data_IF_215525867417
#
_entry.id   IF_215525867417
#
_cell.length_a   1.000
_cell.length_b   1.000
_cell.length_c   1.000
_cell.angle_alpha   90.00
_cell.angle_beta   90.00
_cell.angle_gamma   90.00
#
_symmetry.space_group_name_H-M   'P 1'
#
loop_
_entity.id
_entity.type
_entity.pdbx_description
1 polymer ?
#
# COMPACT_ATOMS: atom_id res chain seq x y z
N UNK A 1 41.30 -11.70 9.20
CA UNK A 1 39.22 -12.08 9.02
C UNK A 1 38.56 -11.30 10.45
N UNK A 2 38.89 -10.10 10.52
CA UNK A 2 37.70 -9.81 11.21
C UNK A 2 36.14 -9.54 10.41
N UNK A 3 35.78 -10.31 11.13
CA UNK A 3 33.96 -10.41 10.69
C UNK A 3 33.91 -8.97 11.26
N UNK A 4 32.93 -8.15 10.23
CA UNK A 4 32.33 -6.98 10.09
C UNK A 4 31.29 -7.12 11.47
N UNK A 5 31.52 -6.87 12.55
CA UNK A 5 30.74 -7.17 13.19
C UNK A 5 29.22 -6.52 13.32
N UNK A 6 28.03 -6.58 12.95
CA UNK A 6 26.83 -5.85 12.98
C UNK A 6 27.11 -5.09 14.07
N UNK A 7 26.73 -4.12 14.67
CA UNK A 7 26.35 -3.36 15.59
C UNK A 7 25.33 -3.85 16.07
N UNK A 8 25.31 -3.86 17.25
CA UNK A 8 24.68 -4.60 18.02
C UNK A 8 23.10 -3.58 18.24
N UNK A 9 22.07 -3.81 17.54
CA UNK A 9 20.90 -3.15 17.22
C UNK A 9 19.78 -3.85 18.36
N UNK A 10 19.23 -2.56 18.87
CA UNK A 10 17.91 -3.15 19.78
C UNK A 10 16.68 -3.07 19.22
N UNK A 11 16.20 -4.02 19.59
CA UNK A 11 14.75 -4.57 18.89
C UNK A 11 13.39 -3.32 18.33
N UNK A 12 13.55 -2.55 19.26
CA UNK A 12 12.68 -1.84 19.37
C UNK A 12 12.98 -0.55 18.40
N UNK A 13 14.66 -0.53 17.96
CA UNK A 13 14.93 0.42 16.63
C UNK A 13 14.68 -0.83 15.20
N UNK A 14 14.84 -1.98 15.68
CA UNK A 14 15.19 -2.57 14.47
C UNK A 14 13.53 -2.69 13.95
N UNK A 15 12.48 -2.65 14.83
CA UNK A 15 10.99 -2.37 14.06
C UNK A 15 10.55 -0.93 13.11
N UNK A 16 10.91 -0.23 14.20
CA UNK A 16 11.21 1.63 13.62
C UNK A 16 11.34 1.23 12.12
N UNK A 17 12.88 0.93 11.89
CA UNK A 17 13.49 0.98 10.57
C UNK A 17 12.97 -0.13 9.55
N UNK A 18 12.17 -1.18 10.38
CA UNK A 18 11.45 -2.23 9.38
C UNK A 18 10.08 -1.60 9.14
N UNK A 19 9.52 -0.87 10.22
CA UNK A 19 8.46 0.20 9.35
C UNK A 19 9.03 0.99 8.72
N UNK A 20 9.90 2.16 8.65
CA UNK A 20 10.33 2.58 7.50
C UNK A 20 10.87 2.24 6.16
N UNK A 21 11.02 1.27 6.26
CA UNK A 21 11.38 -0.10 5.11
C UNK A 21 10.21 -0.26 4.46
N UNK A 22 9.03 -0.54 4.86
CA UNK A 22 8.27 -1.19 4.20
C UNK A 22 7.29 -0.01 3.63
N UNK A 23 6.84 -0.47 2.74
CA UNK A 23 5.79 0.25 1.68
C UNK A 23 4.73 1.37 2.31
N UNK A 24 3.98 0.75 3.52
CA UNK A 24 3.35 1.16 4.14
C UNK A 24 3.75 2.78 5.10
N UNK A 25 5.07 2.98 4.92
CA UNK A 25 5.76 4.42 5.45
C UNK A 25 5.19 5.44 4.11
N UNK A 26 5.36 5.56 2.97
CA UNK A 26 5.32 6.12 2.13
C UNK A 26 6.62 6.72 1.64
N UNK A 27 7.76 6.52 2.47
CA UNK A 27 8.76 7.17 2.50
C UNK A 27 10.01 6.98 1.32
N UNK A 28 9.71 8.43 0.48
CA UNK A 28 9.84 8.05 -0.59
C UNK A 28 11.78 7.88 -0.85
N UNK A 29 12.17 6.32 -1.38
CA UNK A 29 13.49 5.84 -1.55
C UNK A 29 13.69 6.27 -2.60
N UNK A 30 15.18 6.65 -3.23
CA UNK A 30 15.67 7.24 -4.15
C UNK A 30 16.96 6.31 -4.25
N UNK A 31 17.60 6.11 -5.41
CA UNK A 31 18.69 5.64 -5.75
C UNK A 31 19.36 6.66 -6.19
N UNK A 32 21.05 6.58 -5.30
CA UNK A 32 22.10 7.28 -5.34
C UNK A 32 23.53 6.71 -5.48
N UNK A 33 24.55 7.14 -5.85
CA UNK A 33 25.76 6.47 -5.66
C UNK A 33 26.78 6.89 -4.89
N UNK A 34 27.49 6.38 -3.98
CA UNK A 34 28.39 6.06 -2.68
C UNK A 34 29.32 5.45 -3.01
N UNK A 35 30.53 5.77 -2.90
CA UNK A 35 31.76 5.05 -2.95
C UNK A 35 31.88 3.99 -4.34
N UNK A 36 31.24 4.56 -5.83
CA UNK A 36 30.83 3.71 -6.81
C UNK A 36 29.88 2.52 -6.69
N UNK A 37 29.13 2.57 -5.75
CA UNK A 37 28.49 1.43 -5.43
C UNK A 37 26.83 2.09 -5.09
N UNK A 38 25.69 1.45 -6.10
CA UNK A 38 24.28 1.71 -5.80
C UNK A 38 23.76 2.27 -4.23
N UNK A 39 23.67 2.89 -3.69
CA UNK A 39 22.80 2.86 -2.38
C UNK A 39 21.13 3.93 -2.59
N UNK A 40 20.69 3.08 -1.73
CA UNK A 40 19.34 3.54 -1.80
C UNK A 40 19.22 4.62 -0.42
N UNK A 41 18.70 6.15 -0.68
CA UNK A 41 19.02 7.22 0.01
C UNK A 41 17.26 8.10 0.06
N UNK A 42 17.27 8.57 1.90
CA UNK A 42 16.13 8.71 1.86
C UNK A 42 16.19 10.56 2.08
N UNK A 43 15.56 11.20 2.45
CA UNK A 43 15.52 12.47 3.08
C UNK A 43 14.72 12.67 4.16
N UNK A 44 15.60 13.13 6.01
CA UNK A 44 15.23 13.35 6.94
C UNK A 44 13.70 14.06 7.17
N UNK A 45 13.58 14.69 6.44
CA UNK A 45 11.76 15.08 6.85
C UNK A 45 10.90 14.34 6.09
N UNK A 46 11.13 13.32 5.22
CA UNK A 46 10.44 12.19 4.84
C UNK A 46 10.41 11.23 5.39
N UNK A 47 10.83 10.80 6.77
CA UNK A 47 11.47 9.76 7.74
C UNK A 47 10.91 10.72 8.83
N UNK A 48 10.59 11.39 9.29
CA UNK A 48 9.58 12.19 10.32
C UNK A 48 8.20 12.06 10.18
N UNK A 49 8.37 12.79 8.80
CA UNK A 49 6.86 12.94 8.04
C UNK A 49 6.09 10.92 7.96
N UNK A 50 7.01 10.21 7.88
CA UNK A 50 6.38 8.72 8.06
C UNK A 50 6.55 8.36 9.31
N UNK A 51 6.85 8.37 10.48
CA UNK A 51 6.70 7.99 11.48
C UNK A 51 5.27 8.62 12.62
N UNK A 52 4.56 10.00 11.88
CA UNK A 52 4.20 11.08 12.23
C UNK A 52 2.78 10.20 11.34
N UNK A 53 2.39 9.19 10.38
CA UNK A 53 1.36 8.44 10.13
C UNK A 53 0.69 7.90 11.25
N UNK A 54 -0.45 7.68 11.06
CA UNK A 54 -1.34 6.65 11.74
C UNK A 54 -0.97 4.84 11.53
N UNK A 55 -0.75 4.76 10.43
CA UNK A 55 0.11 3.43 10.16
C UNK A 55 1.29 3.20 11.23
N UNK A 56 2.01 4.16 11.41
CA UNK A 56 3.13 3.60 12.62
C UNK A 56 2.79 3.68 13.87
N UNK A 57 1.62 4.53 14.16
CA UNK A 57 1.17 4.26 15.61
C UNK A 57 0.17 2.62 15.46
N UNK A 58 -0.05 2.17 14.39
CA UNK A 58 -0.70 0.81 14.69
C UNK A 58 0.77 -0.71 14.70
N UNK A 59 1.44 -0.33 14.51
CA UNK A 59 2.89 -0.75 15.05
C UNK A 59 3.32 -1.36 15.98
N UNK A 60 3.70 -2.35 16.51
CA UNK A 60 4.12 -2.84 17.76
C UNK A 60 5.04 -1.44 18.65
N UNK A 61 6.21 -1.05 18.05
CA UNK A 61 6.49 -0.23 18.76
C UNK A 61 5.58 1.51 18.56
N UNK A 62 4.66 1.52 17.61
CA UNK A 62 4.38 3.21 17.56
C UNK A 62 3.02 3.23 18.97
N UNK A 63 2.82 1.71 19.40
CA UNK A 63 1.77 1.36 20.53
C UNK A 63 2.86 1.75 21.71
N UNK A 64 3.82 1.42 22.01
CA UNK A 64 4.70 1.66 23.30
C UNK A 64 5.44 2.90 23.16
N UNK A 65 5.80 3.64 21.85
CA UNK A 65 5.43 5.46 22.14
C UNK A 65 4.79 5.98 22.41
N UNK A 66 3.76 5.77 22.45
CA UNK A 66 2.39 6.65 22.35
C UNK A 66 2.12 7.65 21.33
N UNK A 67 1.72 8.77 21.36
CA UNK A 67 1.92 9.98 20.30
C UNK A 67 3.28 10.74 19.98
N UNK A 68 3.76 10.06 18.79
CA UNK A 68 4.62 11.20 18.31
C UNK A 68 4.79 12.53 18.04
N UNK A 69 5.39 13.66 18.81
CA UNK A 69 5.68 15.02 18.70
C UNK A 69 6.39 14.80 17.11
N UNK A 70 6.80 15.51 16.73
CA UNK A 70 7.74 16.16 14.91
C UNK A 70 9.19 16.13 15.85
N UNK A 71 9.20 16.21 16.81
CA UNK A 71 10.55 16.60 17.99
C UNK A 71 10.76 15.17 18.39
N UNK A 72 10.11 14.68 19.07
CA UNK A 72 10.69 13.35 19.30
C UNK A 72 10.49 12.60 18.59
N UNK A 73 9.95 12.49 17.14
CA UNK A 73 10.58 11.72 16.18
C UNK A 73 11.67 11.89 15.21
N UNK A 74 11.79 13.14 15.79
CA UNK A 74 13.46 13.29 15.20
C UNK A 74 14.69 13.20 16.30
N UNK A 75 14.33 13.25 17.55
CA UNK A 75 15.15 12.52 18.83
C UNK A 75 15.16 10.67 18.87
N UNK A 76 14.36 10.44 18.25
CA UNK A 76 14.16 8.79 18.20
C UNK A 76 15.39 8.54 16.71
N UNK A 77 14.75 9.08 15.43
CA UNK A 77 15.79 9.05 14.14
C UNK A 77 16.90 9.01 14.65
N UNK A 78 17.60 10.44 15.53
CA UNK A 78 18.87 10.41 16.14
C UNK A 78 19.44 9.26 17.01
N UNK A 79 18.37 8.82 17.81
CA UNK A 79 19.17 7.82 18.59
C UNK A 79 19.31 6.89 17.35
N UNK A 80 19.02 6.06 16.31
CA UNK A 80 19.37 4.84 15.56
C UNK A 80 20.63 5.46 15.21
N UNK A 81 21.13 6.71 14.89
CA UNK A 81 22.59 7.03 14.37
C UNK A 81 23.59 6.12 14.66
N UNK A 82 23.80 6.13 16.08
CA UNK A 82 24.94 5.39 16.97
C UNK A 82 25.04 3.90 16.49
N UNK A 83 23.77 3.12 15.97
CA UNK A 83 23.39 1.99 15.36
C UNK A 83 23.36 1.50 14.43
N UNK A 84 24.06 2.62 13.50
CA UNK A 84 23.96 2.84 12.05
C UNK A 84 23.17 1.86 11.27
N UNK A 85 21.81 2.31 11.68
CA UNK A 85 20.48 2.28 10.81
C UNK A 85 20.53 2.41 9.47
N UNK A 86 21.40 4.10 9.81
CA UNK A 86 21.36 4.87 8.50
C UNK A 86 22.10 6.36 8.79
N UNK A 87 23.04 6.54 7.62
CA UNK A 87 24.38 7.59 7.97
C UNK A 87 23.96 9.07 6.98
N UNK A 88 24.28 9.91 7.32
CA UNK A 88 24.40 10.94 6.94
C UNK A 88 25.14 11.30 5.58
N UNK A 89 24.42 11.66 4.63
CA UNK A 89 25.42 12.05 3.54
C UNK A 89 25.04 13.52 3.20
N UNK A 90 25.85 13.90 2.58
CA UNK A 90 25.82 15.04 1.72
C UNK A 90 25.96 15.15 0.17
N UNK A 91 25.03 15.74 -0.20
CA UNK A 91 25.32 15.97 -1.77
C UNK A 91 26.89 15.80 -2.18
N UNK A 92 27.47 15.60 -3.31
CA UNK A 92 28.89 16.04 -3.85
C UNK A 92 28.79 17.84 -4.23
N UNK A 93 29.44 18.36 -3.80
CA UNK A 93 29.98 20.20 -3.52
C UNK A 93 30.17 20.15 -4.73
N UNK A 94 30.87 19.12 -6.40
CA UNK A 94 31.33 19.64 -6.97
C UNK A 94 30.37 20.15 -7.78
N UNK A 95 30.11 21.10 -8.65
CA UNK A 95 29.35 21.16 -9.68
C UNK A 95 29.16 20.69 -10.64
N UNK A 96 29.89 19.83 -11.31
CA UNK A 96 30.26 19.02 -12.39
C UNK A 96 30.19 17.39 -12.12
N UNK A 97 30.22 16.85 -10.83
CA UNK A 97 28.85 15.81 -9.90
C UNK A 97 27.77 15.63 -10.52
N UNK A 98 27.16 14.80 -11.14
CA UNK A 98 25.61 14.48 -10.84
C UNK A 98 25.29 14.27 -9.35
N UNK A 99 24.02 15.25 -9.40
CA UNK A 99 22.96 15.33 -8.37
C UNK A 99 23.31 14.30 -6.91
N UNK A 100 23.26 12.76 -7.82
CA UNK A 100 23.23 11.47 -7.46
C UNK A 100 24.36 10.90 -6.56
N UNK A 101 25.27 11.69 -6.44
CA UNK A 101 26.34 11.43 -5.89
C UNK A 101 26.37 11.65 -4.56
N UNK A 102 26.68 11.09 -3.61
CA UNK A 102 26.68 11.34 -1.89
C UNK A 102 28.11 10.86 -1.78
N UNK A 103 28.14 12.29 -0.51
CA UNK A 103 30.25 12.34 0.20
C UNK A 103 29.31 11.95 1.85
N UNK A 104 30.15 11.10 2.19
CA UNK A 104 30.07 11.18 3.64
C UNK A 104 30.86 11.84 4.62
N UNK A 105 29.54 12.38 5.17
CA UNK A 105 29.95 13.26 6.51
C UNK A 105 30.38 13.02 7.41
N UNK A 106 31.55 13.41 8.30
CA UNK A 106 32.17 12.95 9.30
C UNK A 106 31.42 13.23 10.35
N UNK A 107 30.70 14.22 11.03
CA UNK A 107 29.86 14.46 12.17
C UNK A 107 28.60 13.94 11.45
N UNK A 108 28.10 13.09 12.39
CA UNK A 108 26.97 11.95 11.88
C UNK A 108 25.64 12.72 13.21
N UNK A 109 24.99 13.85 13.04
CA UNK A 109 23.73 14.44 13.38
C UNK A 109 22.45 14.33 12.82
N UNK A 110 21.38 13.77 13.33
CA UNK A 110 19.91 14.24 12.18
C UNK A 110 19.69 15.45 12.49
N UNK A 111 19.19 15.34 10.85
CA UNK A 111 18.37 16.78 10.62
C UNK A 111 17.38 16.65 9.47
N UNK A 112 16.57 17.43 9.18
CA UNK A 112 15.66 17.14 8.79
C UNK A 112 15.68 17.26 7.26
N UNK A 113 16.64 18.28 6.65
CA UNK A 113 17.28 18.52 5.38
C UNK A 113 18.23 17.91 5.02
N UNK A 114 19.05 17.19 5.53
CA UNK A 114 19.76 16.16 4.70
C UNK A 114 19.22 15.20 4.72
N UNK A 115 20.40 14.67 4.10
CA UNK A 115 20.15 13.49 3.23
C UNK A 115 20.55 12.00 3.78
N UNK A 116 20.19 10.94 4.10
CA UNK A 116 20.21 9.71 4.46
C UNK A 116 20.38 8.61 3.57
N UNK A 117 21.43 7.44 4.18
CA UNK A 117 21.62 6.49 3.10
C UNK A 117 21.43 5.38 3.80
N UNK A 118 20.19 3.97 3.49
CA UNK A 118 19.85 2.92 4.17
C UNK A 118 21.39 2.29 4.56
N UNK A 119 21.91 1.79 5.49
CA UNK A 119 22.35 0.28 5.91
C UNK A 119 21.85 -0.35 6.45
N UNK A 120 20.69 -0.56 7.26
CA UNK A 120 19.96 -1.52 7.60
C UNK A 120 18.75 -2.37 6.13
N UNK A 121 19.32 -3.45 5.72
CA UNK A 121 18.43 -4.21 5.45
C UNK A 121 17.06 -4.94 5.52
N UNK A 122 16.75 -4.57 6.63
CA UNK A 122 15.64 -5.45 7.46
C UNK A 122 15.87 -6.83 7.81
N UNK A 123 15.20 -8.04 7.67
CA UNK A 123 14.91 -9.31 8.70
C UNK A 123 15.70 -9.93 7.78
N UNK A 124 17.14 -10.18 7.87
CA UNK A 124 18.15 -10.67 6.51
C UNK A 124 17.64 -12.39 7.29
N UNK A 125 16.83 -13.28 8.51
CA UNK A 125 16.44 -14.30 8.35
C UNK A 125 15.18 -14.73 7.64
N UNK A 126 13.96 -13.64 7.33
CA UNK A 126 12.89 -13.85 6.74
C UNK A 126 13.75 -13.88 5.39
N UNK A 127 14.75 -13.05 4.77
CA UNK A 127 15.14 -13.09 3.39
C UNK A 127 15.91 -14.49 2.91
N UNK A 128 16.34 -15.06 4.09
CA UNK A 128 17.49 -16.40 3.45
C UNK A 128 16.43 -17.61 3.57
N UNK A 129 14.95 -17.08 4.66
CA UNK A 129 13.83 -18.53 4.63
C UNK A 129 13.38 -18.41 3.61
N UNK A 130 13.12 -17.19 2.99
CA UNK A 130 11.67 -16.99 1.67
C UNK A 130 13.41 -17.41 0.82
N UNK A 131 14.20 -17.28 0.34
CA UNK A 131 15.40 -17.47 -0.32
C UNK A 131 15.37 -19.19 -0.80
N UNK A 132 15.28 -20.30 0.85
CA UNK A 132 15.89 -21.17 0.85
C UNK A 132 14.50 -22.45 0.72
N UNK A 133 13.67 -21.56 1.25
CA UNK A 133 12.19 -22.30 0.93
C UNK A 133 12.06 -22.07 -0.97
N UNK A 134 12.06 -21.25 -1.23
CA UNK A 134 12.30 -20.84 -3.39
C UNK A 134 13.16 -21.97 -3.75
N UNK A 135 14.35 -22.42 -2.91
CA UNK A 135 15.24 -23.36 -3.66
C UNK A 135 14.39 -24.66 -3.33
N UNK A 136 14.51 -25.20 -2.00
CA UNK A 136 13.64 -26.43 -1.30
C UNK A 136 12.18 -26.34 -2.73
N UNK A 137 12.09 -25.59 -2.86
CA UNK A 137 10.63 -26.08 -4.26
C UNK A 137 10.93 -26.53 -5.62
N UNK A 138 11.94 -25.53 -5.78
CA UNK A 138 12.82 -26.09 -7.33
C UNK A 138 13.50 -26.96 -7.13
N UNK A 139 14.25 -27.10 -5.88
CA UNK A 139 14.84 -28.44 -5.75
C UNK A 139 13.59 -30.00 -5.55
N UNK A 140 12.64 -29.79 -5.20
CA UNK A 140 11.58 -30.81 -5.08
C UNK A 140 10.89 -31.46 -6.28
N UNK A 141 10.78 -30.03 -6.92
CA UNK A 141 10.50 -30.59 -8.64
C UNK A 141 11.31 -30.94 -9.62
N UNK A 142 12.65 -30.49 -9.68
CA UNK A 142 13.82 -31.72 -9.90
C UNK A 142 14.17 -32.79 -9.80
N UNK A 143 13.79 -33.22 -8.58
CA UNK A 143 13.85 -34.37 -7.59
C UNK A 143 13.20 -35.26 -7.74
N UNK A 144 11.57 -34.71 -8.08
CA UNK A 144 10.36 -35.34 -8.83
C UNK A 144 10.88 -36.69 -9.24
N UNK A 145 11.48 -37.34 -10.63
CA UNK A 145 11.71 -38.59 -10.64
C UNK A 145 12.28 -39.78 -9.47
N UNK A 146 13.18 -39.07 -8.48
CA UNK A 146 13.54 -39.52 -6.72
C UNK A 146 12.33 -39.76 -5.77
N UNK A 147 10.92 -39.01 -6.06
CA UNK A 147 10.15 -39.37 -4.98
C UNK A 147 9.15 -40.68 -5.03
N UNK A 148 8.72 -40.68 -3.91
CA UNK A 148 8.39 -42.10 -3.78
C UNK A 148 6.70 -42.11 -4.07
N UNK A 149 7.02 -43.46 -4.50
CA UNK A 149 5.11 -43.56 -5.22
C UNK A 149 4.03 -42.94 -5.12
N UNK A 150 3.71 -42.90 -3.71
CA UNK A 150 2.92 -42.06 -3.24
C UNK A 150 2.26 -40.48 -3.37
N UNK A 151 3.43 -40.02 -3.02
CA UNK A 151 3.32 -38.75 -3.56
C UNK A 151 2.73 -38.27 -5.28
N UNK A 152 3.88 -39.06 -6.04
CA UNK A 152 3.47 -38.81 -7.22
C UNK A 152 2.73 -39.24 -7.43
N UNK A 153 1.46 -40.22 -7.51
CA UNK A 153 0.00 -40.37 -7.12
C UNK A 153 -0.62 -39.69 -6.55
N UNK A 154 -0.43 -38.85 -5.75
CA UNK A 154 -0.61 -37.59 -5.04
C UNK A 154 -1.24 -36.54 -5.95
N UNK A 155 0.52 -36.14 -6.51
CA UNK A 155 0.13 -35.35 -7.57
C UNK A 155 -0.56 -35.35 -8.97
N UNK A 156 -0.21 -36.55 -9.01
CA UNK A 156 -1.30 -36.62 -10.39
C UNK A 156 -3.19 -36.75 -9.86
N UNK A 157 -3.59 -37.37 -8.61
CA UNK A 157 -5.23 -36.92 -8.41
C UNK A 157 -5.03 -35.24 -8.43
N UNK A 158 -4.46 -35.03 -7.71
CA UNK A 158 -4.44 -33.50 -7.65
C UNK A 158 -4.74 -32.72 -8.98
N UNK A 159 -3.81 -32.89 -9.91
CA UNK A 159 -3.57 -32.32 -11.22
C UNK A 159 -4.71 -32.96 -12.46
N UNK A 160 -5.05 -34.06 -11.92
CA UNK A 160 -6.32 -34.69 -12.51
C UNK A 160 -7.25 -33.95 -11.98
N UNK A 161 -7.81 -33.46 -10.66
CA UNK A 161 -9.05 -32.84 -9.87
C UNK A 161 -8.64 -31.61 -10.35
N UNK A 162 -7.66 -30.68 -10.55
CA UNK A 162 -7.79 -29.09 -11.14
C UNK A 162 -7.95 -29.10 -12.37
N UNK A 163 -7.67 -30.32 -13.42
CA UNK A 163 -8.44 -30.41 -14.61
C UNK A 163 -9.61 -30.38 -14.60
N UNK A 164 -10.21 -31.10 -13.86
CA UNK A 164 -12.03 -31.58 -13.88
C UNK A 164 -12.38 -30.38 -13.33
N UNK A 165 -12.11 -29.43 -12.38
CA UNK A 165 -12.39 -28.31 -11.77
C UNK A 165 -12.46 -27.32 -13.00
N UNK A 166 -10.98 -26.95 -13.52
CA UNK A 166 -11.25 -26.42 -14.64
C UNK A 166 -12.20 -26.27 -16.26
N UNK A 167 -12.13 -27.58 -15.61
CA UNK A 167 -13.36 -28.09 -16.93
C UNK A 167 -14.56 -27.70 -16.42
N UNK A 168 -14.94 -28.37 -15.13
CA UNK A 168 -16.34 -27.59 -14.46
C UNK A 168 -16.66 -25.72 -14.86
N UNK A 169 -15.74 -24.97 -14.44
CA UNK A 169 -15.83 -23.72 -15.20
C UNK A 169 -15.75 -23.39 -16.22
N UNK A 170 -14.97 -24.22 -17.27
CA UNK A 170 -15.63 -23.72 -18.64
C UNK A 170 -16.67 -24.27 -18.83
N UNK A 171 -17.17 -25.28 -18.54
CA UNK A 171 -18.56 -25.90 -19.05
C UNK A 171 -19.76 -25.41 -18.31
N UNK A 172 -19.36 -24.44 -17.46
CA UNK A 172 -20.62 -23.22 -16.35
C UNK A 172 -20.37 -22.06 -17.50
N UNK A 173 -19.06 -22.10 -17.92
CA UNK A 173 -19.36 -20.33 -18.99
C UNK A 173 -20.04 -20.85 -19.79
N UNK A 174 -19.76 -21.87 -20.90
CA UNK A 174 -19.96 -22.41 -22.05
C UNK A 174 -22.06 -21.96 -22.03
N UNK A 175 -22.40 -22.69 -20.77
CA UNK A 175 -24.00 -22.85 -20.41
C UNK A 175 -24.06 -21.76 -20.29
N UNK A 176 -23.91 -20.79 -19.34
CA UNK A 176 -24.43 -19.35 -19.40
C UNK A 176 -24.62 -18.89 -20.74
N UNK A 177 -23.40 -19.02 -21.53
CA UNK A 177 -23.13 -18.19 -22.92
C UNK A 177 -24.39 -19.02 -23.73
N UNK A 178 -24.54 -19.93 -23.70
CA UNK A 178 -25.65 -20.87 -24.40
C UNK A 178 -26.89 -20.32 -24.04
N UNK A 179 -27.46 -20.47 -22.90
CA UNK A 179 -28.61 -19.99 -22.34
C UNK A 179 -28.98 -17.96 -22.24
N UNK A 180 -28.02 -17.41 -22.43
CA UNK A 180 -27.65 -16.12 -22.03
C UNK A 180 -28.30 -15.89 -24.37
N UNK A 181 -27.69 -16.36 -24.82
CA UNK A 181 -27.99 -16.20 -26.74
C UNK A 181 -29.35 -17.07 -26.61
N UNK A 182 -29.87 -17.65 -26.10
CA UNK A 182 -31.37 -18.57 -26.92
C UNK A 182 -32.45 -17.25 -26.07
N UNK A 183 -31.62 -16.59 -24.61
CA UNK A 183 -32.97 -16.08 -23.76
C UNK A 183 -32.98 -14.70 -24.26
N UNK A 184 -31.83 -13.83 -25.14
CA UNK A 184 -31.97 -12.63 -25.37
C UNK A 184 -32.67 -12.88 -27.00
N UNK A 185 -32.55 -13.71 -27.52
CA UNK A 185 -32.88 -14.71 -29.01
C UNK A 185 -35.05 -14.63 -28.76
N UNK A 186 -35.01 -14.97 -27.82
CA UNK A 186 -36.71 -15.04 -27.94
C UNK A 186 -36.76 -14.33 -26.65
N UNK A 187 -36.48 -14.19 -25.29
CA UNK A 187 -37.13 -12.86 -24.22
C UNK A 187 -36.01 -11.52 -24.39
N UNK A 188 -36.47 -10.91 -24.85
CA UNK A 188 -35.53 -9.16 -24.83
C UNK A 188 -36.14 -9.01 -23.44
N UNK A 189 -35.45 -8.63 -22.39
CA UNK A 189 -34.26 -8.57 -22.08
C UNK A 189 -33.70 -10.69 -21.80
N UNK A 190 -32.27 -10.79 -22.08
CA UNK A 190 -31.07 -11.59 -21.99
C UNK A 190 -31.74 -11.83 -20.30
N UNK A 191 -31.49 -13.24 -19.78
CA UNK A 191 -31.64 -13.76 -18.63
C UNK A 191 -29.74 -14.28 -18.69
N UNK A 192 -29.24 -13.69 -17.29
CA UNK A 192 -27.30 -14.09 -17.30
C UNK A 192 -27.71 -15.02 -16.24
N UNK A 193 -26.81 -16.12 -16.00
CA UNK A 193 -26.33 -17.10 -15.39
C UNK A 193 -25.39 -16.60 -14.23
N UNK A 194 -25.46 -16.54 -13.32
CA UNK A 194 -24.52 -16.17 -12.32
C UNK A 194 -23.06 -14.95 -12.82
N UNK A 195 -24.28 -13.58 -12.52
CA UNK A 195 -23.59 -12.30 -12.90
C UNK A 195 -22.69 -12.07 -12.86
N UNK A 196 -21.95 -12.35 -10.92
CA UNK A 196 -21.08 -12.08 -10.33
C UNK A 196 -20.14 -13.05 -10.77
N UNK A 197 -19.79 -13.84 -11.74
CA UNK A 197 -18.79 -15.62 -11.83
C UNK A 197 -17.73 -14.34 -12.70
N UNK A 198 -17.62 -13.35 -12.91
CA UNK A 198 -16.17 -12.43 -13.28
C UNK A 198 -15.86 -11.03 -12.77
N UNK A 199 -16.84 -11.24 -11.65
CA UNK A 199 -16.46 -10.10 -11.04
C UNK A 199 -15.31 -10.05 -9.73
N UNK A 200 -14.85 -8.96 -9.08
CA UNK A 200 -13.87 -9.16 -8.14
C UNK A 200 -14.87 -9.22 -6.70
N UNK A 201 -14.95 -10.45 -6.65
CA UNK A 201 -15.69 -10.41 -5.59
C UNK A 201 -15.41 -12.41 -5.08
N UNK A 202 -15.79 -12.69 -4.10
CA UNK A 202 -14.90 -13.64 -3.85
C UNK A 202 -15.39 -15.14 -4.10
N UNK A 203 -14.46 -16.27 -4.44
CA UNK A 203 -15.19 -17.38 -5.19
C UNK A 203 -16.83 -17.61 -4.63
N UNK A 204 -17.06 -17.80 -3.38
CA UNK A 204 -18.50 -17.99 -2.89
C UNK A 204 -19.82 -17.31 -3.52
N UNK A 205 -19.03 -15.74 -3.11
CA UNK A 205 -19.97 -14.89 -4.03
C UNK A 205 -20.07 -14.49 -5.56
N UNK A 206 -19.22 -15.38 -6.09
CA UNK A 206 -19.25 -15.29 -7.80
C UNK A 206 -20.61 -16.08 -7.89
N UNK A 207 -20.89 -16.66 -6.98
CA UNK A 207 -22.41 -18.10 -7.37
C UNK A 207 -23.34 -16.87 -6.70
N UNK A 208 -23.88 -16.11 -6.20
CA UNK A 208 -24.81 -15.74 -5.80
C UNK A 208 -25.06 -14.55 -6.53
N UNK A 209 -26.18 -13.89 -6.67
CA UNK A 209 -26.76 -14.82 -7.42
C UNK A 209 -27.24 -15.52 -8.15
N UNK A 210 -27.95 -16.93 -8.40
CA UNK A 210 -27.78 -17.90 -9.51
C UNK A 210 -28.02 -17.31 -10.77
N UNK A 211 -29.49 -16.29 -11.03
CA UNK A 211 -29.61 -15.40 -11.86
C UNK A 211 -30.15 -14.02 -12.19
N UNK A 212 -29.49 -13.44 -12.76
CA UNK A 212 -30.09 -12.03 -13.01
C UNK A 212 -30.49 -11.55 -14.50
N UNK A 213 -31.09 -10.23 -14.87
CA UNK A 213 -31.64 -9.68 -15.84
C UNK A 213 -30.01 -8.88 -16.90
N UNK A 214 -30.13 -9.13 -17.63
CA UNK A 214 -29.19 -8.00 -18.34
C UNK A 214 -29.63 -6.84 -18.49
N UNK A 215 -29.48 -5.71 -17.64
CA UNK A 215 -30.27 -4.54 -17.59
C UNK A 215 -29.63 -3.57 -18.99
N UNK A 216 -29.55 -3.02 -19.55
CA UNK A 216 -28.91 -2.37 -20.63
C UNK A 216 -28.34 -0.91 -20.03
N UNK A 217 -27.04 -0.93 -19.89
CA UNK A 217 -25.98 -0.11 -19.65
C UNK A 217 -27.47 1.53 -20.07
N UNK A 218 -27.99 1.75 -19.07
CA UNK A 218 -27.72 3.77 -19.76
C UNK A 218 -27.24 4.45 -19.76
N UNK A 219 -27.59 5.16 -21.40
CA UNK A 219 -26.49 5.87 -21.85
C UNK A 219 -25.46 7.26 -21.03
N UNK A 220 -24.35 6.87 -21.14
CA UNK A 220 -23.89 7.51 -20.29
C UNK A 220 -23.38 9.18 -20.67
N UNK A 221 -24.05 9.80 -20.00
CA UNK A 221 -24.05 11.22 -20.35
C UNK A 221 -22.75 12.06 -19.74
N UNK A 222 -22.23 12.58 -20.53
CA UNK A 222 -21.02 13.03 -20.14
C UNK A 222 -20.87 14.40 -19.13
N UNK A 223 -20.81 14.06 -17.63
CA UNK A 223 -20.55 14.98 -16.95
C UNK A 223 -19.05 15.13 -16.66
N UNK A 224 -18.13 15.84 -17.40
CA UNK A 224 -16.83 16.44 -16.06
C UNK A 224 -17.40 17.50 -15.85
N UNK A 225 -17.02 17.32 -14.22
CA UNK A 225 -16.33 18.71 -13.55
C UNK A 225 -17.40 19.24 -12.40
N UNK A 226 -17.38 18.49 -11.46
CA UNK A 226 -17.45 19.59 -10.16
C UNK A 226 -16.88 18.77 -8.52
N UNK A 227 -16.19 19.08 -8.19
CA UNK A 227 -15.45 18.78 -7.03
C UNK A 227 -16.74 19.39 -5.91
N UNK A 228 -16.78 18.83 -4.80
CA UNK A 228 -16.32 19.55 -3.93
C UNK A 228 -16.91 18.07 -2.53
N UNK A 229 -16.32 17.18 -2.22
CA UNK A 229 -16.38 17.17 -0.59
C UNK A 229 -17.62 16.89 0.37
N UNK A 230 -17.97 15.66 0.93
CA UNK A 230 -18.06 14.91 1.84
C UNK A 230 -19.80 15.21 2.55
N UNK A 231 -20.73 14.27 2.50
CA UNK A 231 -20.48 13.65 3.71
C UNK A 231 -22.35 12.81 3.89
N UNK A 232 -21.92 11.49 4.63
CA UNK A 232 -22.68 10.58 4.66
C UNK A 232 -24.06 11.74 6.00
N UNK A 233 -25.18 11.40 5.98
CA UNK A 233 -25.14 10.60 7.18
C UNK A 233 -26.56 9.32 6.86
N UNK A 234 -26.22 8.58 7.84
CA UNK A 234 -27.52 7.59 8.35
C UNK A 234 -28.57 7.90 8.49
N UNK A 235 -29.22 7.34 8.73
CA UNK A 235 -30.94 7.41 9.14
C UNK A 235 -31.04 7.12 10.65
N UNK A 236 -31.78 7.89 11.17
CA UNK A 236 -32.30 7.98 12.25
C UNK A 236 -32.07 7.31 13.50
N UNK A 237 -32.07 7.92 14.81
CA UNK A 237 -32.93 7.27 16.31
C UNK A 237 -33.02 8.43 17.13
N UNK A 238 -33.40 9.84 17.77
CA UNK A 238 -33.99 10.16 19.09
C UNK A 238 -32.89 11.14 19.74
N UNK A 239 -33.21 12.47 19.73
CA UNK A 239 -34.15 13.06 20.64
C UNK A 239 -33.59 14.54 20.98
N UNK A 240 -34.92 15.34 21.18
CA UNK A 240 -35.06 16.38 22.19
C UNK A 240 -34.33 17.94 22.50
N UNK A 241 -35.23 19.10 21.41
CA UNK A 241 -35.60 20.02 22.50
C UNK A 241 -34.70 21.40 21.71
N UNK A 242 -35.60 22.41 21.07
CA UNK A 242 -35.41 23.45 21.71
C UNK A 242 -34.31 24.58 20.94
N UNK A 243 -34.69 25.69 19.91
CA UNK A 243 -34.70 26.75 19.89
C UNK A 243 -34.46 27.14 18.37
N UNK A 244 -35.18 27.57 17.77
CA UNK A 244 -35.44 28.92 16.65
C UNK A 244 -35.42 30.44 17.14
N UNK A 245 -34.87 30.94 18.24
CA UNK A 245 -35.13 32.52 18.53
C UNK A 245 -33.90 33.41 17.86
N UNK A 246 -32.98 32.96 17.60
CA UNK A 246 -31.73 33.65 17.91
C UNK A 246 -31.30 34.00 16.23
N UNK A 247 -31.40 32.95 15.00
CA UNK A 247 -30.86 33.53 13.72
C UNK A 247 -31.40 34.94 13.03
N UNK A 248 -32.84 35.59 13.62
CA UNK A 248 -33.17 36.74 13.14
C UNK A 248 -32.06 37.61 13.24
N UNK A 249 -31.25 38.13 14.34
CA UNK A 249 -30.90 39.06 15.00
C UNK A 249 -29.26 39.21 14.65
N UNK A 250 -29.25 38.69 13.30
CA UNK A 250 -28.27 38.55 12.88
C UNK A 250 -27.89 39.55 11.39
N UNK A 251 -29.01 39.63 10.83
CA UNK A 251 -28.76 39.70 9.35
C UNK A 251 -29.10 41.58 9.51
N UNK A 252 -29.09 42.49 10.45
CA UNK A 252 -28.85 43.38 10.60
C UNK A 252 -27.63 44.58 10.24
N UNK A 253 -26.58 44.04 10.35
CA UNK A 253 -25.46 44.48 10.12
C UNK A 253 -24.64 44.06 9.17
N UNK A 254 -25.21 44.93 7.95
CA UNK A 254 -23.73 45.82 7.07
C UNK A 254 -22.87 47.03 6.83
N UNK A 255 -22.03 47.05 6.84
CA UNK A 255 -21.37 47.88 5.37
C UNK A 255 -19.87 47.46 5.09
N UNK A 256 -20.40 46.87 3.48
CA UNK A 256 -19.35 47.94 2.72
C UNK A 256 -18.29 48.90 2.55
N UNK A 257 -17.78 48.47 1.38
CA UNK A 257 -16.26 49.30 0.91
C UNK A 257 -16.33 48.46 -0.55
N UNK A 258 -16.84 50.05 -1.59
CA UNK A 258 -15.96 49.70 -3.09
C UNK A 258 -14.52 49.54 -3.47
N UNK A 259 -14.29 49.52 -4.79
CA UNK A 259 -14.24 50.41 -5.67
C UNK A 259 -13.42 48.71 -6.69
N UNK A 260 -14.01 48.70 -8.03
CA UNK A 260 -14.28 49.93 -9.29
C UNK A 260 -12.59 49.67 -9.68
N UNK A 261 -11.87 49.37 -11.01
CA UNK A 261 -12.14 49.37 -12.34
C UNK A 261 -10.80 50.01 -12.44
N UNK A 262 -10.38 50.14 -13.42
CA UNK A 262 -9.83 49.84 -15.02
C UNK A 262 -9.03 49.45 -15.33
N UNK A 263 -8.69 48.83 -16.86
CA UNK A 263 -8.43 48.62 -18.32
C UNK A 263 -7.27 49.05 -18.34
N UNK A 264 -6.13 48.57 -18.94
CA UNK A 264 -5.59 48.82 -20.37
C UNK A 264 -4.74 47.48 -20.59
#
# INVERSE_FOLDING_TARGET
MEAHAQPERPKNLCQVADYLLSPQSGLKKRDGVFNESRVTYFRGKGAVNALLKPEFRQSAVGKELGDLTRESAAQLLGSMIPHQFFLKMERSSNPDAPRNVLQLVQYQSFSEDSVFVWRYEGSQLRTHLMAGGLLLIVLAGVMFPLWPVPLRLGVWYLSVGVLILLGLFFAMAIVRLILFAITYAVLKPGIWIFPNLFEDVGFVDSFIPLWGWHEPEPPKENSKGKHIEGDEPQATIESRVVSDEVAEKVARRRPMVEDAADEE
#
